data_IF_809278694820
#
_entry.id   IF_809278694820
#
_cell.length_a   1.000
_cell.length_b   1.000
_cell.length_c   1.000
_cell.angle_alpha   90.00
_cell.angle_beta   90.00
_cell.angle_gamma   90.00
#
_symmetry.space_group_name_H-M   'P 1'
#
loop_
_entity.id
_entity.type
_entity.pdbx_description
1 polymer ?
#
# COMPACT_ATOMS: atom_id res chain seq x y z
N UNK A 1 -64.97 -10.16 -39.37
CA UNK A 1 -64.47 -11.51 -39.14
C UNK A 1 -63.66 -12.16 -40.39
N UNK A 2 -63.25 -12.81 -40.55
CA UNK A 2 -61.17 -13.43 -39.56
C UNK A 2 -60.46 -13.64 -39.86
N UNK A 3 -59.39 -13.43 -39.23
CA UNK A 3 -58.20 -13.57 -39.06
C UNK A 3 -57.70 -14.66 -40.26
N UNK A 4 -56.34 -14.04 -40.73
CA UNK A 4 -54.93 -15.08 -40.68
C UNK A 4 -53.60 -14.56 -40.94
N UNK A 5 -52.65 -14.79 -40.01
CA UNK A 5 -51.04 -14.41 -40.11
C UNK A 5 -49.88 -13.38 -40.64
N UNK A 6 -49.19 -13.19 -40.23
CA UNK A 6 -48.30 -14.33 -39.88
C UNK A 6 -47.19 -13.54 -39.29
N UNK A 7 -45.84 -14.00 -38.31
CA UNK A 7 -44.96 -14.15 -37.58
C UNK A 7 -44.07 -12.88 -37.66
N UNK A 8 -43.59 -11.93 -37.03
CA UNK A 8 -42.10 -11.76 -37.35
C UNK A 8 -41.32 -11.82 -36.22
N UNK A 9 -40.70 -12.55 -36.37
CA UNK A 9 -39.25 -12.62 -35.08
C UNK A 9 -38.82 -11.44 -34.67
N UNK A 10 -38.89 -10.85 -33.56
CA UNK A 10 -37.82 -10.00 -32.98
C UNK A 10 -36.77 -10.54 -32.49
N UNK A 11 -35.83 -10.54 -33.20
CA UNK A 11 -34.14 -10.37 -32.86
C UNK A 11 -33.79 -9.91 -31.17
N UNK A 12 -33.98 -11.05 -30.67
CA UNK A 12 -33.12 -10.95 -29.47
C UNK A 12 -31.69 -10.10 -29.51
N UNK A 13 -31.67 -9.12 -29.14
CA UNK A 13 -30.51 -8.34 -29.56
C UNK A 13 -29.80 -8.61 -28.02
N UNK A 14 -28.69 -9.48 -28.25
CA UNK A 14 -27.60 -9.48 -27.35
C UNK A 14 -27.08 -8.20 -26.54
N UNK A 15 -27.52 -7.85 -25.37
CA UNK A 15 -26.89 -6.83 -24.53
C UNK A 15 -25.41 -6.94 -24.28
N UNK A 16 -24.35 -6.99 -24.96
CA UNK A 16 -22.82 -7.21 -24.74
C UNK A 16 -23.16 -6.12 -23.29
N UNK A 17 -23.32 -7.20 -22.36
CA UNK A 17 -22.79 -6.70 -20.81
C UNK A 17 -20.73 -6.46 -20.98
N UNK A 18 -20.37 -5.32 -21.78
CA UNK A 18 -18.76 -4.95 -21.48
C UNK A 18 -18.75 -5.12 -20.14
N UNK A 19 -18.07 -6.63 -19.53
CA UNK A 19 -17.56 -6.16 -18.31
C UNK A 19 -16.06 -5.21 -18.42
N UNK A 20 -16.31 -4.43 -17.76
CA UNK A 20 -14.88 -3.39 -17.81
C UNK A 20 -14.03 -4.52 -16.70
N UNK A 21 -12.96 -5.41 -16.84
CA UNK A 21 -11.97 -5.71 -16.28
C UNK A 21 -11.33 -4.76 -15.90
N UNK A 22 -11.80 -4.24 -15.22
CA UNK A 22 -10.73 -3.54 -14.53
C UNK A 22 -9.16 -4.07 -13.91
N UNK A 23 -8.16 -3.80 -15.18
CA UNK A 23 -6.87 -4.91 -15.02
C UNK A 23 -6.26 -4.14 -13.16
N UNK A 24 -6.78 -3.96 -12.43
CA UNK A 24 -5.53 -3.62 -11.13
C UNK A 24 -4.12 -3.70 -11.46
N UNK A 25 -3.53 -3.07 -11.44
CA UNK A 25 -2.24 -2.88 -12.06
C UNK A 25 -1.25 -3.37 -10.97
N UNK A 26 -0.31 -4.49 -10.72
CA UNK A 26 0.32 -4.89 -9.97
C UNK A 26 1.44 -4.71 -9.51
N UNK A 27 1.22 -4.86 -8.31
CA UNK A 27 2.56 -4.18 -7.24
C UNK A 27 4.09 -4.39 -7.90
N UNK A 28 5.00 -3.46 -8.08
CA UNK A 28 6.09 -3.73 -8.14
C UNK A 28 6.70 -4.87 -7.30
N UNK A 29 7.63 -5.60 -8.02
CA UNK A 29 7.80 -7.12 -7.31
C UNK A 29 8.93 -6.37 -6.41
N UNK A 30 9.73 -5.82 -6.40
CA UNK A 30 10.49 -5.00 -5.18
C UNK A 30 9.63 -5.05 -4.09
N UNK A 31 8.43 -4.90 -3.87
CA UNK A 31 7.57 -4.53 -2.86
C UNK A 31 7.28 -5.37 -1.84
N UNK A 32 7.19 -6.62 -2.49
CA UNK A 32 6.79 -7.97 -1.97
C UNK A 32 7.47 -8.31 -1.05
N UNK A 33 6.93 -9.05 -0.19
CA UNK A 33 7.69 -9.58 1.38
C UNK A 33 7.78 -8.79 2.16
N UNK A 34 8.41 -9.28 3.59
CA UNK A 34 8.20 -9.02 4.96
C UNK A 34 9.51 -7.68 4.87
N UNK A 35 8.60 -6.92 5.73
CA UNK A 35 9.61 -5.62 6.20
C UNK A 35 9.22 -5.54 7.81
N UNK A 36 10.77 -5.33 8.03
CA UNK A 36 11.32 -5.30 9.42
C UNK A 36 11.08 -3.44 10.04
N UNK A 37 10.30 -2.95 10.79
CA UNK A 37 10.22 -1.59 11.37
C UNK A 37 11.28 -1.34 11.97
N UNK A 38 12.23 -0.13 11.60
CA UNK A 38 13.34 0.43 12.47
C UNK A 38 13.21 1.73 13.05
N UNK A 39 12.47 2.50 12.31
CA UNK A 39 12.06 3.85 12.83
C UNK A 39 11.49 4.26 14.10
N UNK A 40 10.98 4.81 14.73
CA UNK A 40 10.08 4.71 15.99
C UNK A 40 8.79 5.52 15.59
N UNK A 41 8.27 5.95 13.99
CA UNK A 41 6.86 6.08 14.08
C UNK A 41 6.32 4.58 13.48
N UNK A 42 6.49 3.67 13.27
CA UNK A 42 6.37 2.61 12.48
C UNK A 42 6.47 1.10 13.52
N UNK A 43 7.41 1.34 14.61
CA UNK A 43 7.56 0.33 15.98
C UNK A 43 6.48 -0.07 16.26
N UNK A 44 5.34 0.75 16.54
CA UNK A 44 3.90 0.08 16.80
C UNK A 44 3.15 -0.66 15.92
N UNK A 45 3.34 -0.40 15.03
CA UNK A 45 2.74 -1.10 13.39
C UNK A 45 3.21 -2.46 12.77
N UNK A 46 4.18 -2.97 14.02
CA UNK A 46 4.95 -4.33 13.54
C UNK A 46 5.48 -4.31 12.34
N UNK A 47 5.53 -5.47 12.11
CA UNK A 47 6.10 -5.77 10.37
C UNK A 47 5.32 -5.48 9.60
N UNK A 48 5.84 -5.13 8.45
CA UNK A 48 4.98 -4.80 6.91
C UNK A 48 4.83 -6.09 6.36
N UNK A 49 4.06 -6.79 6.02
CA UNK A 49 3.80 -7.91 4.80
C UNK A 49 3.49 -7.41 3.65
N UNK A 50 3.73 -7.74 2.62
CA UNK A 50 3.03 -7.15 1.20
C UNK A 50 2.89 -8.48 0.46
N UNK A 51 1.81 -8.99 -0.16
CA UNK A 51 1.81 -10.38 -0.56
C UNK A 51 1.66 -10.22 -2.03
N UNK A 52 2.06 -11.04 -2.89
CA UNK A 52 1.97 -10.85 -4.24
C UNK A 52 0.49 -11.03 -5.28
N UNK A 53 -0.50 -10.75 -4.31
CA UNK A 53 -2.37 -10.52 -4.68
C UNK A 53 -2.54 -9.29 -4.30
N UNK A 54 -1.33 -8.09 -4.17
CA UNK A 54 -2.23 -6.64 -3.94
C UNK A 54 -2.45 -6.69 -2.54
N UNK A 55 -2.33 -7.40 -1.31
CA UNK A 55 -3.12 -7.28 -0.18
C UNK A 55 -1.43 -6.78 0.99
N UNK A 56 -1.62 -6.67 1.84
CA UNK A 56 -0.57 -5.88 2.81
C UNK A 56 -1.27 -6.66 4.21
N UNK A 57 -0.38 -6.31 5.02
CA UNK A 57 -0.49 -6.69 6.86
C UNK A 57 0.17 -5.85 7.26
N UNK A 58 0.19 -4.94 8.20
CA UNK A 58 0.61 -4.26 9.38
C UNK A 58 -0.41 -5.14 11.19
N UNK A 59 0.29 -4.69 11.87
CA UNK A 59 -0.60 -5.01 13.50
C UNK A 59 -1.74 -4.23 13.28
N UNK A 60 -2.72 -4.79 13.33
CA UNK A 60 -4.27 -4.53 13.62
C UNK A 60 -5.00 -4.33 12.39
N UNK A 61 -4.02 -4.35 10.98
CA UNK A 61 -4.42 -4.33 9.86
C UNK A 61 -4.28 -5.82 9.12
N UNK A 62 -5.36 -6.85 8.84
CA UNK A 62 -4.62 -7.77 8.43
C UNK A 62 -5.59 -8.06 7.19
N UNK A 63 -4.46 -8.86 6.25
CA UNK A 63 -5.25 -8.71 4.79
C UNK A 63 -5.56 -7.58 3.81
N UNK A 64 -5.33 -6.76 4.30
CA UNK A 64 -5.74 -5.10 3.46
C UNK A 64 -5.68 -5.88 2.15
N UNK A 65 -6.65 -5.37 1.20
CA UNK A 65 -6.55 -5.10 -0.38
C UNK A 65 -6.18 -3.83 -0.73
N UNK A 66 -5.32 -3.52 -1.88
CA UNK A 66 -4.92 -2.25 -2.46
C UNK A 66 -5.18 -2.42 -3.30
N UNK A 67 -5.29 -1.25 -3.81
CA UNK A 67 -4.79 -0.75 -5.34
C UNK A 67 -3.84 0.25 -5.82
N UNK A 68 -2.95 -0.04 -6.92
CA UNK A 68 -1.75 0.38 -7.02
C UNK A 68 -2.63 1.76 -7.88
N UNK A 69 -2.07 3.09 -7.49
CA UNK A 69 -2.18 4.19 -7.93
C UNK A 69 -1.33 5.47 -9.04
N UNK A 70 -0.60 4.89 -8.38
CA UNK A 70 1.09 5.85 -8.99
C UNK A 70 2.35 4.16 -9.21
N UNK A 71 2.89 4.87 -9.79
CA UNK A 71 4.13 3.92 -9.91
C UNK A 71 5.20 4.65 -10.75
N UNK A 72 6.72 4.83 -9.92
CA UNK A 72 7.49 5.30 -10.53
C UNK A 72 8.96 4.30 -10.37
N UNK A 73 9.85 4.43 -11.21
CA UNK A 73 11.03 3.55 -10.77
C UNK A 73 11.25 2.68 -9.40
N UNK A 74 11.15 4.06 -8.30
CA UNK A 74 11.37 3.25 -7.02
C UNK A 74 10.54 3.43 -5.88
N UNK A 75 8.94 4.37 -6.59
CA UNK A 75 8.06 4.69 -5.03
C UNK A 75 6.79 3.73 -6.17
N UNK A 76 5.67 3.53 -5.15
CA UNK A 76 4.64 3.45 -5.62
C UNK A 76 3.77 3.73 -4.58
N UNK A 77 2.24 4.11 -4.75
CA UNK A 77 1.14 5.00 -3.94
C UNK A 77 0.18 3.92 -5.07
N UNK A 78 -0.59 3.36 -3.31
CA UNK A 78 -1.59 2.74 -3.28
C UNK A 78 -2.43 3.19 -2.09
N UNK A 79 -3.94 2.75 -2.54
CA UNK A 79 -5.20 3.06 -2.25
C UNK A 79 -5.74 2.00 -1.38
N UNK A 80 -5.75 1.76 0.05
CA UNK A 80 -6.57 0.48 0.61
C UNK A 80 -7.39 0.79 0.53
N UNK A 81 -8.24 -0.79 0.35
CA UNK A 81 -9.73 -1.02 0.21
C UNK A 81 -10.57 0.19 0.96
N UNK A 82 -11.82 0.96 0.78
CA UNK A 82 -12.69 1.28 1.52
C UNK A 82 -13.13 0.72 2.72
N UNK A 83 -13.04 -0.86 2.88
CA UNK A 83 -13.65 -1.38 4.10
C UNK A 83 -12.43 -1.67 4.40
N UNK A 84 -11.17 -1.78 4.52
CA UNK A 84 -10.02 -1.88 5.54
C UNK A 84 -10.22 -1.18 6.86
N UNK A 85 -9.70 -1.90 8.15
CA UNK A 85 -9.97 -1.19 8.89
C UNK A 85 -8.72 -0.62 9.50
N UNK A 86 -7.83 -0.42 8.57
CA UNK A 86 -6.26 -0.23 8.73
C UNK A 86 -6.43 1.14 9.66
N UNK A 87 -5.73 1.01 10.61
CA UNK A 87 -5.45 2.65 11.03
C UNK A 87 -3.96 2.88 12.05
N UNK A 88 -3.46 4.20 12.48
CA UNK A 88 -2.63 4.16 12.54
C UNK A 88 -2.70 3.87 14.25
N UNK A 89 -1.72 3.58 15.09
CA UNK A 89 -1.34 3.36 16.84
C UNK A 89 -1.20 4.42 17.28
N UNK A 90 -2.25 5.61 17.17
CA UNK A 90 -2.55 7.30 17.52
C UNK A 90 -3.24 7.35 18.42
N UNK A 91 -3.83 8.54 19.11
CA UNK A 91 -4.79 8.66 19.81
C UNK A 91 -5.44 9.96 19.56
N UNK A 92 -6.84 10.55 19.36
CA UNK A 92 -7.08 9.31 18.64
C UNK A 92 -6.69 8.05 17.23
N UNK A 93 -7.27 6.99 16.74
CA UNK A 93 -6.61 6.31 15.56
C UNK A 93 -7.06 6.91 14.50
N UNK A 94 -5.85 7.23 13.20
CA UNK A 94 -5.68 7.82 12.02
C UNK A 94 -6.06 6.98 11.34
N UNK A 95 -7.05 6.91 10.75
CA UNK A 95 -7.68 6.33 9.19
C UNK A 95 -6.20 6.23 8.68
N UNK A 96 -5.61 4.73 7.72
CA UNK A 96 -4.82 4.66 7.01
C UNK A 96 -5.92 4.66 5.45
N UNK A 97 -5.45 5.36 4.74
CA UNK A 97 -6.18 5.17 2.96
C UNK A 97 -5.14 4.90 2.03
N UNK A 98 -4.70 6.42 1.87
CA UNK A 98 -2.97 6.20 1.05
C UNK A 98 -2.19 5.51 1.48
N UNK A 99 -1.47 5.31 0.71
CA UNK A 99 0.21 4.45 1.08
C UNK A 99 1.46 4.76 0.26
N UNK A 100 2.19 5.73 0.59
CA UNK A 100 3.39 5.68 -0.66
C UNK A 100 4.57 4.85 0.46
N UNK A 101 4.96 3.86 -0.63
CA UNK A 101 6.17 3.17 -0.69
C UNK A 101 7.30 4.02 -1.72
N UNK A 102 8.28 4.25 -0.78
CA UNK A 102 9.69 4.79 -1.72
C UNK A 102 11.10 3.61 -1.33
N UNK A 103 11.14 3.13 -2.16
CA UNK A 103 12.43 2.12 -2.21
C UNK A 103 13.76 2.96 -2.30
N UNK A 104 14.56 2.94 -1.22
CA UNK A 104 16.16 4.06 -1.22
C UNK A 104 16.97 2.97 -1.93
N UNK A 105 18.00 3.63 -2.18
CA UNK A 105 18.76 3.14 -3.10
C UNK A 105 19.85 1.72 -2.72
N UNK A 106 19.78 1.96 -1.80
CA UNK A 106 19.87 0.59 -0.82
C UNK A 106 20.14 -0.49 -1.09
N UNK A 107 18.33 -0.45 -1.91
CA UNK A 107 17.63 -1.44 -2.21
C UNK A 107 16.78 -2.19 -0.87
N UNK A 108 17.52 -1.71 0.18
CA UNK A 108 17.21 -2.54 1.98
C UNK A 108 16.16 -1.81 2.03
N UNK A 109 15.83 -0.61 2.61
CA UNK A 109 15.40 0.17 3.26
C UNK A 109 14.30 1.07 2.44
N UNK A 110 13.15 0.57 2.71
CA UNK A 110 11.59 0.91 2.60
C UNK A 110 10.95 2.27 3.11
N UNK A 111 11.31 3.20 2.44
CA UNK A 111 10.39 4.56 3.02
C UNK A 111 8.51 4.41 3.22
N UNK A 112 7.82 4.75 4.07
CA UNK A 112 6.52 4.33 4.05
C UNK A 112 6.23 5.35 4.56
N UNK A 113 5.01 6.21 3.76
CA UNK A 113 4.46 7.49 3.97
C UNK A 113 2.58 7.37 3.75
N UNK A 114 2.17 7.12 5.01
CA UNK A 114 0.86 6.93 5.91
C UNK A 114 -0.16 8.47 5.54
N UNK A 115 -0.91 8.63 4.65
CA UNK A 115 -2.30 9.15 4.41
C UNK A 115 -3.39 9.33 5.16
N UNK A 116 -3.84 10.25 5.94
CA UNK A 116 -5.42 9.95 5.90
C UNK A 116 -6.73 9.72 4.90
N UNK A 117 -6.45 10.55 3.55
CA UNK A 117 -6.87 10.47 2.64
C UNK A 117 -5.96 10.70 1.45
N UNK A 118 -6.03 10.39 0.21
CA UNK A 118 -6.27 10.97 -1.01
C UNK A 118 -5.69 12.48 -1.37
N UNK A 119 -6.64 13.17 -0.76
CA UNK A 119 -6.28 14.95 -1.00
C UNK A 119 -4.87 14.87 -0.28
N UNK A 120 -4.61 14.58 1.22
CA UNK A 120 -3.78 14.79 1.60
C UNK A 120 -2.20 14.20 1.16
N UNK A 121 -2.52 12.98 0.29
CA UNK A 121 -1.95 12.50 -0.06
C UNK A 121 -0.89 13.65 -1.67
N UNK A 122 -1.91 14.53 -1.98
CA UNK A 122 -1.46 15.35 -3.11
C UNK A 122 -1.28 16.23 -2.76
N UNK A 123 -1.26 16.97 -1.72
CA UNK A 123 -0.44 17.66 -0.47
C UNK A 123 0.64 17.30 -0.37
N UNK A 124 1.12 16.16 -0.33
CA UNK A 124 2.19 15.77 0.58
C UNK A 124 2.03 15.99 2.28
N UNK A 125 1.09 15.47 2.80
CA UNK A 125 1.09 15.87 4.46
C UNK A 125 0.65 14.37 4.91
N UNK A 126 1.73 14.03 5.24
CA UNK A 126 1.29 12.59 5.27
C UNK A 126 1.08 12.11 7.16
N UNK A 127 -0.14 11.78 8.07
CA UNK A 127 -0.23 11.25 8.99
C UNK A 127 0.71 10.75 9.74
N UNK A 128 1.98 9.72 8.80
CA UNK A 128 2.88 9.48 10.07
C UNK A 128 3.80 9.31 8.56
N UNK A 129 5.27 9.17 8.92
CA UNK A 129 6.19 8.62 7.52
C UNK A 129 7.27 7.88 8.68
N UNK A 130 8.02 7.05 8.57
CA UNK A 130 9.34 5.96 8.81
C UNK A 130 9.55 5.09 7.65
N UNK A 131 10.89 4.45 8.27
CA UNK A 131 11.24 3.49 7.62
C UNK A 131 11.28 1.81 8.07
N UNK A 132 11.29 1.08 6.89
CA UNK A 132 11.18 -0.21 7.11
C UNK A 132 12.56 -0.87 6.46
N UNK A 133 12.82 -2.18 6.79
CA UNK A 133 14.05 -2.90 6.06
C UNK A 133 13.54 -4.22 5.80
N UNK A 134 14.51 -4.78 4.93
CA UNK A 134 14.61 -6.34 4.82
C UNK A 134 15.98 -7.21 5.94
N UNK A 135 15.25 -8.16 6.46
CA UNK A 135 15.66 -8.87 7.55
C UNK A 135 17.48 -9.26 7.15
N UNK A 136 17.05 -9.51 5.37
CA UNK A 136 18.74 -10.02 4.26
C UNK A 136 19.53 -9.00 4.25
N UNK A 137 19.27 -7.89 4.17
CA UNK A 137 19.98 -6.82 4.33
C UNK A 137 21.31 -6.64 4.84
N UNK A 138 22.13 -6.68 4.18
CA UNK A 138 23.63 -6.28 5.32
C UNK A 138 22.88 -5.04 6.00
N UNK A 139 23.76 -5.19 7.05
CA UNK A 139 23.03 -4.26 7.84
C UNK A 139 24.35 -3.41 7.69
N UNK A 140 23.86 -2.16 7.10
CA UNK A 140 24.99 -0.95 6.80
C UNK A 140 25.21 -0.82 8.53
N UNK A 141 26.73 -0.37 8.69
CA UNK A 141 27.79 -0.65 9.42
C UNK A 141 27.52 -0.22 11.10
N UNK A 142 26.79 -0.79 11.86
CA UNK A 142 25.88 -1.25 12.84
C UNK A 142 26.99 0.48 13.76
N UNK A 143 28.20 0.02 13.42
CA UNK A 143 28.60 1.44 14.11
C UNK A 143 28.75 3.22 13.93
N UNK A 144 27.57 3.20 13.23
CA UNK A 144 27.61 4.82 13.26
C UNK A 144 26.38 5.52 14.53
N UNK A 145 25.70 4.47 14.71
CA UNK A 145 24.31 4.93 15.63
C UNK A 145 24.87 4.65 16.87
N UNK A 146 25.81 3.98 17.17
CA UNK A 146 26.77 4.18 18.53
C UNK A 146 27.61 4.86 18.68
N UNK A 147 28.21 6.06 17.50
CA UNK A 147 29.14 6.52 18.05
C UNK A 147 29.16 7.97 18.33
N UNK A 148 28.10 8.85 18.82
CA UNK A 148 27.43 9.75 18.90
C UNK A 148 27.11 9.83 20.55
N UNK A 149 27.20 8.60 20.77
CA UNK A 149 27.45 8.53 22.93
C UNK A 149 28.63 8.58 23.37
N UNK A 150 29.51 9.26 22.65
CA UNK A 150 30.99 9.37 23.46
C UNK A 150 31.89 10.60 23.42
N UNK A 151 30.81 11.20 24.20
CA UNK A 151 31.45 12.60 24.75
C UNK A 151 30.88 13.33 25.97
N UNK A 152 31.56 12.97 26.96
CA UNK A 152 31.68 14.08 27.99
C UNK A 152 32.76 12.86 28.98
N UNK A 153 34.03 13.13 29.06
CA UNK A 153 35.27 13.05 30.07
C UNK A 153 34.70 13.88 31.20
N UNK A 154 35.10 13.60 32.39
CA UNK A 154 35.41 14.41 33.14
C UNK A 154 35.96 13.28 34.18
#
# INVERSE_FOLDING_TARGET
MPAKHNVKDYQMHPLLAVALIATAQPAPAWLAGDWEPYSNAFIGLHMLSVQGNNTLSWKDCSNASFEVVDTSDNSVTIHLAKNSRCTLDDAPPTRMDTVRFTLRDNHCDLGVAVYASPDAAKRNEPSAEGLYGKSRCPSGPASQAAANLSTTTR
#
